data_IF_074645219719
#
_entry.id   IF_074645219719
#
_cell.length_a   1.000
_cell.length_b   1.000
_cell.length_c   1.000
_cell.angle_alpha   90.00
_cell.angle_beta   90.00
_cell.angle_gamma   90.00
#
_symmetry.space_group_name_H-M   'P 1'
#
loop_
_entity.id
_entity.type
_entity.pdbx_description
1 polymer ?
#
# COMPACT_ATOMS: atom_id res chain seq x y z
N UNK A 1 29.23 -28.29 29.95
CA UNK A 1 27.81 -28.31 29.83
C UNK A 1 27.04 -26.75 30.61
N UNK A 2 27.21 -25.93 29.83
CA UNK A 2 26.99 -24.67 29.73
C UNK A 2 25.52 -24.43 29.26
N UNK A 3 24.47 -24.04 30.04
CA UNK A 3 22.93 -24.02 29.74
C UNK A 3 22.71 -22.31 29.93
N UNK A 4 22.88 -21.64 28.82
CA UNK A 4 22.68 -20.00 28.40
C UNK A 4 21.10 -19.98 28.63
N UNK A 5 20.45 -19.43 29.90
CA UNK A 5 19.64 -18.99 30.08
C UNK A 5 19.41 -17.44 29.36
N UNK A 6 18.05 -18.05 28.42
CA UNK A 6 17.41 -16.90 27.65
C UNK A 6 16.31 -16.72 28.56
N UNK A 7 16.37 -15.57 28.91
CA UNK A 7 15.84 -14.56 29.95
C UNK A 7 15.63 -13.76 28.84
N UNK A 8 13.98 -13.80 28.72
CA UNK A 8 13.27 -12.79 27.67
C UNK A 8 13.26 -11.37 28.05
N UNK A 9 14.40 -10.22 27.50
CA UNK A 9 14.24 -8.58 27.65
C UNK A 9 13.01 -8.71 26.69
N UNK A 10 11.66 -8.57 27.56
CA UNK A 10 10.18 -7.73 27.13
C UNK A 10 10.63 -6.62 27.47
N UNK A 11 11.02 -5.57 26.51
CA UNK A 11 10.72 -4.55 26.73
C UNK A 11 9.12 -3.88 26.90
N UNK A 12 9.29 -3.65 28.14
CA UNK A 12 7.83 -3.00 28.63
C UNK A 12 7.68 -1.41 28.22
N UNK A 13 7.37 -1.61 26.87
CA UNK A 13 6.68 -0.27 26.54
C UNK A 13 5.30 -0.06 27.80
N UNK A 14 5.56 1.40 27.49
CA UNK A 14 4.24 1.86 28.54
C UNK A 14 3.00 1.81 27.96
N UNK A 15 1.91 1.09 28.67
CA UNK A 15 0.81 1.13 28.74
C UNK A 15 -0.07 2.38 28.87
N UNK A 16 -0.93 2.40 27.93
CA UNK A 16 -1.73 3.70 28.53
C UNK A 16 -1.67 5.15 27.88
N UNK A 17 -1.54 5.50 26.65
CA UNK A 17 -1.86 6.49 25.90
C UNK A 17 -3.85 6.31 25.63
N UNK A 18 -4.58 6.72 26.27
CA UNK A 18 -6.12 6.92 25.64
C UNK A 18 -6.07 7.34 24.29
N UNK A 19 -6.14 6.93 23.57
CA UNK A 19 -6.22 8.04 22.52
C UNK A 19 -7.32 8.84 22.16
N UNK A 20 -7.59 10.04 21.95
CA UNK A 20 -8.07 11.34 22.24
C UNK A 20 -9.24 10.75 21.63
N UNK A 21 -10.32 10.67 22.42
CA UNK A 21 -11.82 10.81 21.78
C UNK A 21 -12.17 12.13 21.04
N UNK A 22 -12.22 11.65 19.47
CA UNK A 22 -12.14 12.67 18.46
C UNK A 22 -13.36 13.42 18.90
N UNK A 23 -13.71 14.61 18.82
CA UNK A 23 -15.24 14.79 18.65
C UNK A 23 -16.00 15.38 17.26
N UNK A 24 -17.08 15.40 17.17
CA UNK A 24 -17.17 15.99 15.40
C UNK A 24 -16.96 16.75 15.36
N UNK A 25 -16.45 17.82 15.79
CA UNK A 25 -15.65 19.34 15.46
C UNK A 25 -14.40 18.86 15.17
N UNK A 26 -13.37 17.95 15.95
CA UNK A 26 -12.28 17.50 15.03
C UNK A 26 -12.37 16.97 13.84
N UNK A 27 -13.51 15.94 13.54
CA UNK A 27 -13.38 15.36 12.52
C UNK A 27 -14.01 15.95 11.34
N UNK A 28 -14.60 17.61 11.39
CA UNK A 28 -14.68 18.38 10.09
C UNK A 28 -13.84 19.05 10.36
N UNK A 29 -13.09 19.49 10.93
CA UNK A 29 -11.73 20.26 10.47
C UNK A 29 -10.24 19.21 10.16
N UNK A 30 -10.09 17.96 10.26
CA UNK A 30 -9.86 17.23 9.64
C UNK A 30 -10.03 16.15 8.31
N UNK A 31 -11.46 16.50 8.14
CA UNK A 31 -12.04 16.57 6.49
C UNK A 31 -11.14 17.77 5.27
N UNK A 32 -11.05 18.50 6.28
CA UNK A 32 -10.50 19.99 5.69
C UNK A 32 -9.03 19.82 5.73
N UNK A 33 -8.71 19.50 6.45
CA UNK A 33 -6.97 19.13 6.02
C UNK A 33 -6.52 18.21 5.46
N UNK A 34 -7.33 17.41 5.79
CA UNK A 34 -7.19 15.95 4.42
C UNK A 34 -6.80 16.66 3.25
N UNK A 35 -8.10 17.31 2.56
CA UNK A 35 -8.16 17.91 1.45
C UNK A 35 -7.08 19.15 0.98
N UNK A 36 -6.44 19.63 1.76
CA UNK A 36 -5.57 20.29 1.90
C UNK A 36 -4.34 19.79 1.49
N UNK A 37 -4.16 18.66 2.46
CA UNK A 37 -3.04 17.77 2.24
C UNK A 37 -2.76 17.27 0.98
N UNK A 38 -4.03 16.76 1.09
CA UNK A 38 -4.40 15.56 -0.64
C UNK A 38 -4.15 16.81 -2.10
N UNK A 39 -4.27 17.73 -1.92
CA UNK A 39 -4.19 19.15 -2.99
C UNK A 39 -2.88 19.22 -2.63
N UNK A 40 -1.98 19.40 -1.88
CA UNK A 40 -0.83 19.78 -1.87
C UNK A 40 0.23 18.94 -2.26
N UNK A 41 -0.40 17.54 -2.06
CA UNK A 41 0.16 16.28 -2.65
C UNK A 41 0.54 16.39 -4.13
N UNK A 42 -0.39 17.26 -4.81
CA UNK A 42 -0.92 17.34 -6.37
C UNK A 42 0.75 18.00 -6.86
N UNK A 43 1.17 19.22 -6.14
CA UNK A 43 2.34 19.68 -6.03
C UNK A 43 3.61 18.99 -6.64
N UNK A 44 3.99 17.59 -6.57
CA UNK A 44 4.96 16.85 -6.84
C UNK A 44 6.20 17.07 -6.33
N UNK A 45 7.02 16.01 -6.81
CA UNK A 45 8.47 15.66 -5.92
C UNK A 45 7.97 15.10 -4.75
N UNK A 46 9.70 15.74 -4.15
CA UNK A 46 10.10 14.34 -2.61
C UNK A 46 8.36 15.16 -1.72
N UNK A 47 8.50 15.95 -1.56
CA UNK A 47 7.02 16.49 -0.82
C UNK A 47 5.83 16.15 -0.51
N UNK A 48 5.60 15.46 -1.87
CA UNK A 48 4.95 14.26 -2.13
C UNK A 48 4.48 13.21 -0.98
N UNK A 49 5.60 12.47 -1.24
CA UNK A 49 6.05 11.20 -0.32
C UNK A 49 6.34 11.98 1.47
N UNK A 50 6.32 12.62 1.25
CA UNK A 50 6.78 13.36 3.24
C UNK A 50 5.19 13.51 3.71
N UNK A 51 4.25 14.07 2.64
CA UNK A 51 3.15 14.20 3.16
C UNK A 51 2.20 13.10 3.15
N UNK A 52 2.73 11.68 2.47
CA UNK A 52 1.85 10.55 2.19
C UNK A 52 2.30 10.23 3.30
N UNK A 53 3.61 10.00 4.43
CA UNK A 53 3.74 9.39 5.24
C UNK A 53 2.82 9.99 6.37
N UNK A 54 2.99 11.22 6.25
CA UNK A 54 2.04 12.38 7.64
C UNK A 54 0.88 12.03 7.41
N UNK A 55 0.41 11.45 6.30
CA UNK A 55 -1.87 11.06 6.02
C UNK A 55 -1.30 9.80 6.52
N UNK A 56 -0.87 9.41 6.08
CA UNK A 56 -0.56 7.37 6.79
C UNK A 56 -0.22 7.53 7.96
N UNK A 57 0.12 7.98 8.67
CA UNK A 57 0.51 8.50 10.26
C UNK A 57 -0.91 8.44 11.25
N UNK A 58 -1.69 9.76 10.17
CA UNK A 58 -3.00 10.20 10.62
C UNK A 58 -4.34 8.76 10.32
N UNK A 59 -4.08 7.92 9.79
CA UNK A 59 -4.78 6.67 9.11
C UNK A 59 -6.29 7.57 8.18
N UNK A 60 -5.22 8.39 7.08
CA UNK A 60 -5.96 8.57 6.06
C UNK A 60 -6.14 7.56 5.45
N UNK A 61 -5.19 6.63 4.91
CA UNK A 61 -5.59 4.99 4.44
C UNK A 61 -6.21 4.19 4.97
N UNK A 62 -7.22 4.45 6.06
CA UNK A 62 -7.68 3.49 6.75
C UNK A 62 -9.49 4.03 6.81
N UNK A 63 -10.55 3.41 7.10
CA UNK A 63 -11.74 3.93 7.35
C UNK A 63 -12.45 4.08 6.02
N UNK A 64 -13.42 5.05 6.29
CA UNK A 64 -14.94 5.21 4.94
C UNK A 64 -14.00 6.20 3.81
N UNK A 65 -12.83 6.92 4.14
CA UNK A 65 -12.68 7.71 3.01
C UNK A 65 -11.54 7.00 2.16
N UNK A 66 -10.94 5.59 2.64
CA UNK A 66 -9.66 4.98 2.11
C UNK A 66 -9.85 5.13 0.24
N UNK A 67 -11.16 4.35 -0.16
CA UNK A 67 -11.31 4.35 -1.50
C UNK A 67 -11.32 5.73 -2.07
N UNK A 68 -11.53 6.80 -1.49
CA UNK A 68 -11.64 8.26 -2.67
C UNK A 68 -9.54 8.78 -2.65
N UNK A 69 -9.70 8.50 -1.15
CA UNK A 69 -7.93 8.72 -0.95
C UNK A 69 -7.13 8.19 -1.62
N UNK A 70 -7.13 7.05 -1.88
CA UNK A 70 -6.40 6.14 -2.59
C UNK A 70 -6.59 6.12 -4.16
N UNK A 71 -8.17 6.49 -4.49
CA UNK A 71 -7.69 6.69 -6.04
C UNK A 71 -7.13 7.88 -6.96
N UNK A 72 -7.16 9.01 -5.98
CA UNK A 72 -6.56 10.44 -6.10
C UNK A 72 -4.92 10.12 -5.82
N UNK A 73 -4.61 9.00 -5.00
CA UNK A 73 -2.87 9.17 -4.88
C UNK A 73 -2.03 7.98 -6.00
N UNK A 74 -3.16 6.52 -6.30
CA UNK A 74 -2.63 5.86 -7.16
C UNK A 74 -2.99 6.58 -8.38
N UNK A 75 -3.44 7.97 -8.68
CA UNK A 75 -3.17 8.46 -10.34
C UNK A 75 -2.28 9.44 -9.72
N UNK A 76 -1.49 9.57 -9.04
CA UNK A 76 -0.20 10.95 -8.71
C UNK A 76 0.80 10.74 -10.11
N UNK A 77 1.08 12.31 -10.37
CA UNK A 77 2.21 12.05 -10.90
C UNK A 77 3.16 11.68 -10.62
N UNK A 78 4.02 11.83 -9.70
CA UNK A 78 4.66 11.11 -9.17
C UNK A 78 5.24 9.67 -8.86
N UNK A 79 5.96 8.46 -9.11
CA UNK A 79 5.79 6.99 -9.12
C UNK A 79 5.92 6.47 -8.22
N UNK A 80 6.58 7.59 -7.38
CA UNK A 80 6.61 6.67 -6.20
C UNK A 80 6.08 6.77 -5.07
N UNK A 81 5.09 8.39 -5.47
CA UNK A 81 3.95 8.13 -4.40
C UNK A 81 3.06 7.08 -4.66
N UNK A 82 2.70 6.57 -5.88
CA UNK A 82 1.93 6.00 -6.37
C UNK A 82 2.57 4.19 -5.82
N UNK A 83 3.75 3.88 -6.20
CA UNK A 83 4.56 3.18 -5.53
C UNK A 83 4.18 2.38 -4.33
N UNK A 84 4.28 4.26 -3.23
CA UNK A 84 4.14 3.60 -1.64
C UNK A 84 2.48 3.76 -1.70
N UNK A 85 1.68 4.34 -2.16
CA UNK A 85 0.21 4.00 -1.84
C UNK A 85 -0.22 2.45 -2.28
N UNK A 86 0.66 2.13 -3.28
CA UNK A 86 -0.19 0.36 -3.45
C UNK A 86 0.49 -0.44 -2.31
N UNK A 87 1.85 0.06 -1.32
CA UNK A 87 2.35 -0.68 -0.18
C UNK A 87 1.38 -0.79 0.65
N UNK A 88 1.45 0.47 0.88
CA UNK A 88 0.28 1.17 2.23
C UNK A 88 -0.75 0.68 2.03
N UNK A 89 -1.70 0.50 0.71
CA UNK A 89 -2.71 -0.06 0.80
C UNK A 89 -2.94 -1.33 1.34
N UNK A 90 -1.75 -2.47 0.76
CA UNK A 90 -1.96 -3.75 0.94
C UNK A 90 -1.23 -4.18 2.19
N UNK A 91 -0.61 -3.39 3.01
CA UNK A 91 -0.09 -3.74 4.28
C UNK A 91 -0.87 -4.47 5.09
N UNK A 92 -2.19 -4.76 5.38
CA UNK A 92 -3.17 -5.54 5.93
C UNK A 92 -3.50 -6.91 4.99
N UNK A 93 -2.83 -7.27 4.16
CA UNK A 93 -2.93 -8.46 3.74
C UNK A 93 -4.49 -8.70 3.15
N UNK A 94 -5.64 -7.37 3.19
CA UNK A 94 -6.74 -7.32 2.47
C UNK A 94 -7.16 -6.09 2.19
N UNK A 95 -7.80 -5.93 1.26
CA UNK A 95 -8.52 -4.72 0.05
C UNK A 95 -9.59 -4.47 0.04
N UNK A 96 -10.34 -3.30 0.18
CA UNK A 96 -11.63 -3.42 -0.20
C UNK A 96 -11.68 -3.80 -1.87
N UNK A 97 -12.72 -4.28 -2.39
CA UNK A 97 -13.31 -4.33 -3.43
C UNK A 97 -12.78 -3.36 -4.65
N UNK A 98 -13.10 -2.20 -3.84
CA UNK A 98 -13.07 -0.94 -5.13
C UNK A 98 -11.61 -0.52 -5.32
N UNK A 99 -10.75 -0.93 -4.21
CA UNK A 99 -9.62 -0.24 -4.47
C UNK A 99 -8.44 -1.59 -5.24
N UNK A 100 -9.31 -3.17 -4.77
CA UNK A 100 -8.60 -4.21 -5.50
C UNK A 100 -8.67 -3.68 -7.11
N UNK A 101 -10.32 -3.54 -7.54
CA UNK A 101 -10.25 -2.79 -8.44
C UNK A 101 -9.17 -1.88 -9.61
N UNK A 102 -8.98 -0.86 -8.83
CA UNK A 102 -8.39 0.27 -8.83
C UNK A 102 -7.02 -0.58 -9.11
N UNK A 103 -6.08 -1.06 -7.73
CA UNK A 103 -5.09 -1.47 -8.67
C UNK A 103 -4.80 -2.65 -9.64
N UNK A 104 -5.97 -3.26 -10.22
CA UNK A 104 -5.56 -4.15 -11.33
C UNK A 104 -5.83 -3.11 -12.35
N UNK A 105 -6.70 -1.65 -12.20
CA UNK A 105 -6.72 -0.94 -13.48
C UNK A 105 -5.50 -0.03 -13.46
N UNK A 106 -4.72 0.17 -12.39
CA UNK A 106 -3.47 0.92 -12.40
C UNK A 106 -2.33 -0.05 -12.93
N UNK A 107 -2.58 -1.56 -12.98
CA UNK A 107 -1.74 -2.69 -13.43
C UNK A 107 -2.30 -2.79 -14.75
N UNK A 108 -2.76 -2.14 -15.54
CA UNK A 108 -3.24 -2.51 -16.81
C UNK A 108 -2.34 -1.28 -17.62
N UNK A 109 -1.95 -0.49 -16.79
CA UNK A 109 -1.80 0.99 -17.60
C UNK A 109 -0.42 1.72 -16.56
N UNK A 110 0.00 1.45 -16.01
CA UNK A 110 1.75 2.09 -15.32
C UNK A 110 2.42 1.77 -15.96
N UNK A 111 2.89 3.13 -16.40
CA UNK A 111 4.35 3.15 -17.36
C UNK A 111 5.50 2.77 -16.53
N UNK A 112 6.05 3.11 -15.17
CA UNK A 112 7.10 2.57 -14.48
C UNK A 112 7.18 1.79 -13.92
N UNK A 113 8.50 1.40 -14.34
CA UNK A 113 8.46 -0.39 -14.08
C UNK A 113 9.05 -0.44 -12.41
N UNK A 114 8.99 0.42 -11.72
CA UNK A 114 9.05 0.56 -10.64
C UNK A 114 8.10 0.41 -9.72
N UNK A 115 6.92 1.14 -10.02
CA UNK A 115 5.17 0.51 -9.69
C UNK A 115 4.91 -0.72 -10.03
N UNK A 116 5.13 -1.40 -11.11
CA UNK A 116 4.85 -2.33 -11.42
C UNK A 116 5.61 -3.39 -10.40
N UNK A 117 6.54 -3.16 -10.39
CA UNK A 117 7.26 -4.07 -8.80
C UNK A 117 6.38 -4.26 -7.75
N UNK A 118 5.88 -2.51 -7.53
CA UNK A 118 5.46 -3.04 -5.99
C UNK A 118 4.51 -3.36 -6.26
N UNK A 119 3.64 -3.08 -7.36
CA UNK A 119 2.33 -4.09 -7.86
C UNK A 119 2.31 -5.45 -7.53
N UNK A 120 3.60 -5.63 -8.23
CA UNK A 120 3.82 -7.47 -8.00
C UNK A 120 3.71 -8.16 -6.57
N UNK A 121 4.79 -7.30 -5.86
CA UNK A 121 5.43 -7.27 -4.52
C UNK A 121 3.56 -7.15 -3.93
N UNK A 122 3.41 -6.37 -3.82
CA UNK A 122 2.19 -6.49 -2.87
C UNK A 122 0.74 -7.72 -3.53
N UNK A 123 0.79 -7.82 -4.27
CA UNK A 123 -0.14 -8.87 -5.06
C UNK A 123 0.47 -10.13 -4.37
N UNK A 124 1.54 -10.29 -3.86
CA UNK A 124 2.16 -11.65 -3.38
C UNK A 124 1.14 -11.87 -1.78
N UNK A 125 0.69 -10.85 -0.96
CA UNK A 125 0.29 -10.47 -0.01
C UNK A 125 -1.25 -10.51 0.01
N UNK A 126 -2.03 -10.38 -0.89
CA UNK A 126 -3.00 -10.19 -1.25
C UNK A 126 -3.86 -11.53 -1.59
N UNK A 127 -5.09 -11.64 -1.15
CA UNK A 127 -6.02 -13.24 -1.77
C UNK A 127 -5.90 -13.34 -3.02
N UNK A 128 -6.27 -14.31 -3.52
CA UNK A 128 -5.79 -14.74 -4.70
C UNK A 128 -6.89 -13.82 -6.14
N UNK A 129 -7.79 -13.89 -5.32
CA UNK A 129 -9.14 -13.10 -5.90
C UNK A 129 -8.83 -11.71 -6.45
N UNK A 130 -8.13 -10.80 -5.22
CA UNK A 130 -7.85 -9.40 -5.51
C UNK A 130 -6.38 -9.60 -6.63
N UNK A 131 -5.32 -10.04 -6.06
CA UNK A 131 -4.14 -10.51 -6.73
C UNK A 131 -4.25 -10.75 -8.26
N UNK A 132 -5.14 -11.89 -8.85
CA UNK A 132 -5.07 -12.56 -9.91
C UNK A 132 -4.87 -11.19 -10.82
N UNK A 133 -5.84 -10.55 -10.77
CA UNK A 133 -6.10 -9.56 -11.76
C UNK A 133 -4.89 -8.38 -11.98
N UNK A 134 -4.41 -8.39 -11.15
CA UNK A 134 -2.72 -7.42 -11.04
C UNK A 134 -2.11 -8.20 -11.60
N UNK A 135 -1.74 -9.41 -11.41
CA UNK A 135 -0.75 -10.50 -11.86
C UNK A 135 -1.15 -10.60 -13.42
N UNK A 136 -2.02 -10.87 -13.98
CA UNK A 136 -2.95 -10.62 -15.27
C UNK A 136 -2.16 -9.84 -16.18
N UNK A 137 -2.81 -8.60 -15.09
CA UNK A 137 -2.18 -6.88 -16.16
C UNK A 137 -0.54 -6.88 -16.20
N UNK A 138 0.20 -7.54 -14.92
CA UNK A 138 1.50 -7.03 -15.30
C UNK A 138 2.41 -8.16 -16.22
N UNK A 139 1.50 -9.39 -16.37
CA UNK A 139 2.14 -10.24 -17.50
C UNK A 139 2.19 -9.68 -18.71
N UNK A 140 1.75 -8.63 -18.80
CA UNK A 140 0.99 -8.26 -20.45
C UNK A 140 2.30 -6.75 -20.63
N UNK A 141 3.49 -7.02 -19.85
CA UNK A 141 4.09 -6.08 -19.89
C UNK A 141 5.29 -6.89 -20.42
N UNK A 142 5.85 -7.17 -22.00
CA UNK A 142 7.01 -7.77 -22.46
C UNK A 142 7.97 -7.29 -22.25
N UNK A 143 8.12 -6.08 -22.25
CA UNK A 143 9.41 -5.23 -21.95
C UNK A 143 10.33 -5.59 -20.19
N UNK A 144 8.72 -6.42 -19.30
CA UNK A 144 9.31 -6.33 -18.02
C UNK A 144 10.39 -7.73 -18.25
N UNK A 145 10.42 -8.60 -19.10
CA UNK A 145 11.12 -9.68 -18.87
C UNK A 145 12.35 -9.95 -18.97
N UNK A 146 12.87 -8.49 -19.18
CA UNK A 146 14.29 -8.34 -19.22
C UNK A 146 15.04 -7.62 -17.84
N UNK A 147 13.78 -7.46 -16.75
CA UNK A 147 14.32 -6.45 -15.79
C UNK A 147 14.59 -7.74 -14.68
N UNK A 148 15.65 -7.49 -13.89
CA UNK A 148 16.69 -8.35 -13.08
C UNK A 148 15.07 -8.90 -12.01
N UNK A 149 14.24 -8.13 -11.19
CA UNK A 149 13.54 -8.31 -9.99
C UNK A 149 12.32 -8.60 -10.85
N UNK A 150 11.46 -8.36 -12.21
CA UNK A 150 10.16 -7.98 -12.33
C UNK A 150 9.56 -9.69 -12.41
N UNK A 151 10.64 -10.27 -13.22
CA UNK A 151 9.86 -11.90 -13.82
C UNK A 151 9.61 -12.85 -12.30
N UNK A 152 11.11 -12.59 -11.21
CA UNK A 152 11.02 -13.17 -9.90
C UNK A 152 9.42 -12.96 -9.41
N UNK A 153 9.57 -11.72 -9.39
CA UNK A 153 8.16 -11.03 -8.22
C UNK A 153 6.93 -11.82 -8.53
N UNK A 154 6.94 -11.88 -9.89
CA UNK A 154 5.64 -12.11 -10.36
C UNK A 154 5.58 -13.80 -9.66
N UNK A 155 6.61 -13.98 -10.09
CA UNK A 155 6.76 -15.78 -9.95
C UNK A 155 5.79 -16.32 -8.60
N UNK A 156 7.26 -15.39 -8.14
CA UNK A 156 6.41 -15.85 -6.26
C UNK A 156 5.08 -14.99 -6.21
N UNK A 157 4.83 -13.89 -6.41
CA UNK A 157 3.10 -13.82 -6.72
C UNK A 157 2.28 -15.10 -7.28
N UNK A 158 2.58 -15.60 -8.35
CA UNK A 158 1.62 -16.55 -8.52
C UNK A 158 1.70 -17.61 -7.52
N UNK A 159 3.37 -18.38 -7.25
CA UNK A 159 3.54 -19.28 -6.47
C UNK A 159 2.51 -19.60 -5.52
N UNK A 160 2.40 -18.04 -4.60
CA UNK A 160 1.92 -18.21 -3.35
C UNK A 160 0.52 -17.84 -3.73
N UNK A 161 0.14 -17.62 -4.81
CA UNK A 161 -1.93 -18.17 -4.76
C UNK A 161 -2.39 -19.44 -5.60
N UNK A 162 -0.79 -20.34 -5.83
CA UNK A 162 -1.33 -21.81 -6.51
C UNK A 162 -1.13 -22.62 -4.75
N UNK A 163 -0.42 -21.93 -4.24
CA UNK A 163 -0.74 -22.45 -2.45
C UNK A 163 -1.98 -22.24 -1.57
N UNK A 164 -2.41 -21.27 -1.68
CA UNK A 164 -4.00 -20.68 -1.32
C UNK A 164 -4.77 -21.43 -1.82
N UNK A 165 -4.81 -22.73 -2.70
CA UNK A 165 -5.80 -23.40 -3.15
C UNK A 165 -5.76 -25.10 -2.36
N UNK A 166 -4.88 -25.17 -1.58
CA UNK A 166 -4.64 -26.41 -0.85
C UNK A 166 -5.50 -26.38 0.14
#
# INVERSE_FOLDING_TARGET
RIIADRTTHQRNWPPDSKAPKSSPATLSKSITDRTRVVNAMKAGGQLGLEKLWQLHSHGILQGKLQSQTAKILLTHQNQFVRAWTVRLLCDHYQVEPKIAKALADLAAKEPYIEVRKQLASSARRLPAKDALPIIRNLLKYDEDSTDIHQPLMLWWAIEAKASDGS
#
